data_IF_546523648386
#
_entry.id   IF_546523648386
#
_cell.length_a   1.000
_cell.length_b   1.000
_cell.length_c   1.000
_cell.angle_alpha   90.00
_cell.angle_beta   90.00
_cell.angle_gamma   90.00
#
_symmetry.space_group_name_H-M   'P 1'
#
loop_
_entity.id
_entity.type
_entity.pdbx_description
1 polymer ?
#
# COMPACT_ATOMS: atom_id res chain seq x y z
N UNK A 1 -25.60 -9.49 -15.37
CA UNK A 1 -24.26 -9.77 -15.78
C UNK A 1 -23.68 -10.06 -14.42
N UNK A 2 -23.61 -11.10 -14.27
CA UNK A 2 -22.57 -11.65 -12.74
C UNK A 2 -21.20 -12.49 -13.96
N UNK A 3 -20.43 -11.36 -13.12
CA UNK A 3 -18.86 -11.57 -13.67
C UNK A 3 -18.19 -12.29 -12.02
N UNK A 4 -18.27 -14.02 -12.52
CA UNK A 4 -17.24 -14.48 -11.15
C UNK A 4 -15.73 -13.88 -10.99
N UNK A 5 -15.65 -13.05 -10.24
CA UNK A 5 -14.35 -12.85 -9.97
C UNK A 5 -13.61 -13.82 -9.11
N UNK A 6 -12.28 -14.23 -10.24
CA UNK A 6 -11.46 -15.42 -9.81
C UNK A 6 -10.91 -15.13 -8.59
N UNK A 7 -10.98 -15.54 -7.77
CA UNK A 7 -10.18 -15.47 -6.24
C UNK A 7 -9.10 -16.12 -6.28
N UNK A 8 -7.71 -15.76 -6.00
CA UNK A 8 -6.59 -15.83 -6.12
C UNK A 8 -6.15 -17.13 -5.12
N UNK A 9 -7.10 -17.67 -4.18
CA UNK A 9 -6.72 -18.79 -3.38
C UNK A 9 -6.84 -20.08 -4.30
N UNK A 10 -7.52 -20.32 -5.09
CA UNK A 10 -7.79 -21.21 -6.45
C UNK A 10 -6.88 -22.11 -6.54
N UNK A 11 -5.65 -21.47 -6.41
CA UNK A 11 -4.15 -21.79 -7.22
C UNK A 11 -4.20 -22.96 -6.17
N UNK A 12 -4.03 -23.70 -4.95
CA UNK A 12 -3.85 -24.81 -5.15
C UNK A 12 -4.12 -26.23 -5.42
N UNK A 13 -3.80 -26.35 -7.10
CA UNK A 13 -4.46 -27.75 -7.49
C UNK A 13 -3.84 -28.80 -6.59
N UNK A 14 -5.27 -29.44 -5.87
CA UNK A 14 -5.12 -31.03 -5.66
C UNK A 14 -4.52 -31.70 -6.81
N UNK A 15 -3.47 -31.97 -6.38
CA UNK A 15 -3.04 -33.43 -6.82
C UNK A 15 -3.03 -34.31 -6.63
N UNK A 16 -4.39 -34.98 -6.69
CA UNK A 16 -4.93 -36.32 -6.55
C UNK A 16 -3.76 -37.38 -7.17
N UNK A 17 -3.00 -38.19 -6.70
CA UNK A 17 -1.75 -39.14 -7.05
C UNK A 17 -2.56 -40.34 -6.38
N UNK A 18 -3.43 -41.37 -6.61
CA UNK A 18 -3.17 -42.91 -6.20
C UNK A 18 -1.90 -43.30 -5.88
N UNK A 19 -1.56 -43.35 -4.67
CA UNK A 19 -0.78 -44.95 -4.62
C UNK A 19 0.14 -45.31 -5.56
N UNK A 20 1.66 -44.77 -4.55
CA UNK A 20 2.42 -46.14 -4.73
C UNK A 20 3.87 -45.97 -3.60
N UNK A 21 3.76 -46.79 -2.85
CA UNK A 21 4.87 -46.68 -1.80
C UNK A 21 6.53 -46.69 -2.47
N UNK A 22 7.14 -45.79 -2.35
CA UNK A 22 8.35 -45.48 -2.80
C UNK A 22 9.23 -44.94 -1.83
N UNK A 23 10.12 -45.72 -0.49
CA UNK A 23 10.60 -45.24 -0.26
C UNK A 23 11.90 -44.89 -0.63
N UNK A 24 12.26 -43.81 -1.15
CA UNK A 24 13.25 -43.11 -1.63
C UNK A 24 13.75 -41.88 -0.69
N UNK A 25 14.84 -41.52 -0.24
CA UNK A 25 15.41 -40.77 0.13
C UNK A 25 15.76 -39.93 -0.87
N UNK A 26 14.84 -38.96 -1.39
CA UNK A 26 15.03 -37.16 -2.18
C UNK A 26 15.78 -36.40 -1.73
N UNK A 27 17.23 -36.11 -1.84
CA UNK A 27 17.80 -35.17 -1.40
C UNK A 27 17.50 -34.63 -3.02
N UNK A 28 15.85 -33.78 -2.66
CA UNK A 28 16.11 -32.75 -3.55
C UNK A 28 17.08 -31.15 -3.02
N UNK A 29 17.95 -31.70 -3.65
CA UNK A 29 18.77 -29.91 -4.59
C UNK A 29 17.77 -29.77 -5.33
N UNK A 30 17.34 -29.05 -5.89
CA UNK A 30 16.29 -28.59 -6.58
C UNK A 30 17.88 -26.93 -7.35
N UNK A 31 18.38 -27.10 -8.09
CA UNK A 31 19.13 -26.08 -8.20
C UNK A 31 18.34 -24.95 -9.65
N UNK A 32 16.77 -24.61 -8.22
CA UNK A 32 15.59 -23.66 -9.02
C UNK A 32 16.79 -22.50 -10.01
N UNK A 33 16.94 -22.57 -11.38
CA UNK A 33 17.30 -21.19 -11.77
C UNK A 33 17.18 -19.92 -10.88
N UNK A 34 18.40 -19.29 -10.64
CA UNK A 34 18.34 -18.09 -9.96
C UNK A 34 17.41 -17.31 -11.63
N UNK A 35 16.27 -17.24 -11.34
CA UNK A 35 15.47 -15.80 -11.87
C UNK A 35 15.82 -14.99 -10.84
N UNK A 36 15.85 -13.81 -12.14
CA UNK A 36 16.59 -12.32 -11.59
C UNK A 36 14.69 -12.00 -10.97
N UNK A 37 14.87 -11.90 -9.71
CA UNK A 37 13.92 -11.59 -8.50
C UNK A 37 13.97 -10.05 -9.33
N UNK A 38 12.51 -9.25 -9.13
CA UNK A 38 12.68 -8.39 -9.29
C UNK A 38 12.89 -7.16 -8.46
N UNK A 39 14.16 -6.17 -8.73
CA UNK A 39 14.63 -5.47 -8.08
C UNK A 39 13.60 -4.47 -7.11
N UNK A 40 12.57 -4.54 -7.62
CA UNK A 40 11.46 -3.24 -7.17
C UNK A 40 9.74 -3.63 -7.01
N UNK A 41 9.35 -3.45 -5.97
CA UNK A 41 7.61 -3.58 -6.35
C UNK A 41 7.20 -2.98 -7.69
N UNK A 42 7.57 -1.95 -8.22
CA UNK A 42 6.96 -1.68 -9.18
C UNK A 42 7.29 -2.50 -10.63
N UNK A 43 8.38 -3.64 -10.55
CA UNK A 43 8.70 -4.42 -11.28
C UNK A 43 7.60 -5.62 -10.91
N UNK A 44 7.68 -6.03 -10.00
CA UNK A 44 6.83 -7.10 -9.36
C UNK A 44 5.53 -7.00 -9.97
N UNK A 45 4.95 -6.44 -9.03
CA UNK A 45 3.07 -5.64 -9.61
C UNK A 45 3.06 -5.69 -11.47
N UNK A 46 3.99 -5.39 -12.08
CA UNK A 46 3.82 -5.07 -13.48
C UNK A 46 4.13 -6.39 -14.42
N UNK A 47 4.38 -7.59 -13.76
CA UNK A 47 4.92 -8.80 -14.28
C UNK A 47 4.77 -10.33 -13.29
N UNK A 48 5.69 -9.85 -12.49
CA UNK A 48 5.62 -11.24 -11.15
C UNK A 48 4.29 -11.49 -10.40
N UNK A 49 3.53 -10.54 -10.10
CA UNK A 49 2.18 -10.50 -9.82
C UNK A 49 1.11 -11.49 -10.08
N UNK A 50 1.15 -11.42 -11.42
CA UNK A 50 0.04 -11.89 -12.51
C UNK A 50 0.67 -13.68 -12.59
N UNK A 51 1.71 -14.18 -12.16
CA UNK A 51 2.54 -15.20 -12.17
C UNK A 51 2.20 -16.02 -11.06
N UNK A 52 1.84 -15.34 -9.96
CA UNK A 52 2.14 -15.40 -8.52
C UNK A 52 3.08 -16.49 -8.06
N UNK A 53 4.47 -15.59 -8.14
CA UNK A 53 5.49 -15.77 -7.69
C UNK A 53 5.35 -14.58 -6.64
N UNK A 54 5.97 -15.39 -5.32
CA UNK A 54 5.91 -14.23 -4.34
C UNK A 54 7.43 -13.09 -4.16
N UNK A 55 7.12 -11.69 -3.94
CA UNK A 55 7.75 -11.39 -4.50
C UNK A 55 8.95 -11.83 -2.54
N UNK A 56 10.24 -10.95 -3.14
CA UNK A 56 11.67 -11.03 -2.44
C UNK A 56 12.61 -10.12 -2.56
N UNK A 57 12.35 -8.83 -2.34
CA UNK A 57 12.70 -7.39 -2.16
C UNK A 57 14.05 -7.98 -0.99
N UNK A 58 15.15 -6.83 -1.13
CA UNK A 58 16.15 -6.86 0.14
C UNK A 58 15.62 -6.12 0.98
N UNK A 59 14.79 -4.93 0.60
CA UNK A 59 14.20 -4.11 1.30
C UNK A 59 12.92 -4.17 1.80
N UNK A 60 12.22 -5.46 1.91
CA UNK A 60 11.14 -6.05 2.68
C UNK A 60 11.07 -7.26 3.39
N UNK A 61 10.59 -7.64 4.70
CA UNK A 61 10.20 -8.76 5.24
C UNK A 61 9.10 -9.37 4.82
N UNK A 62 9.06 -10.52 4.33
CA UNK A 62 7.79 -11.02 4.19
C UNK A 62 6.97 -11.62 5.72
N UNK A 63 6.10 -11.24 6.51
CA UNK A 63 5.51 -11.64 7.50
C UNK A 63 3.98 -12.27 7.92
N UNK A 64 3.19 -12.74 8.57
CA UNK A 64 2.28 -12.57 8.51
C UNK A 64 2.11 -11.49 9.60
N UNK A 65 0.59 -11.14 10.06
CA UNK A 65 0.40 -9.88 10.45
C UNK A 65 -1.01 -10.23 11.23
N UNK A 66 -1.37 -10.47 12.35
CA UNK A 66 -1.84 -11.15 13.26
C UNK A 66 -3.09 -9.93 13.70
N UNK A 67 -3.06 -9.38 13.11
CA UNK A 67 -4.20 -7.88 13.08
C UNK A 67 -4.75 -8.05 12.12
N UNK A 68 -4.71 -8.16 10.53
CA UNK A 68 -5.07 -8.61 9.54
C UNK A 68 -5.54 -10.07 9.33
N UNK A 69 -4.65 -11.00 10.00
CA UNK A 69 -4.50 -12.83 9.78
C UNK A 69 -4.18 -12.47 8.13
N UNK A 70 -3.10 -11.74 7.61
CA UNK A 70 -2.88 -11.91 6.06
C UNK A 70 -1.12 -12.11 6.49
N UNK A 71 -0.51 -12.35 5.04
CA UNK A 71 0.81 -12.32 4.82
C UNK A 71 0.92 -10.73 4.24
N UNK A 72 2.06 -10.18 5.00
CA UNK A 72 2.49 -8.80 4.53
C UNK A 72 3.50 -8.16 3.83
N UNK A 73 4.27 -7.49 3.79
CA UNK A 73 5.20 -6.90 3.30
C UNK A 73 5.55 -6.04 3.59
N UNK A 74 6.04 -5.89 4.75
CA UNK A 74 6.90 -4.69 5.95
C UNK A 74 7.91 -4.14 5.01
N UNK A 75 8.25 -2.79 4.99
CA UNK A 75 9.46 -2.14 4.60
C UNK A 75 10.21 -2.11 5.88
N UNK A 76 11.76 -2.32 5.94
CA UNK A 76 12.46 -2.43 7.02
C UNK A 76 12.69 -0.68 7.27
N UNK A 77 13.07 0.30 6.22
CA UNK A 77 13.17 1.38 6.81
C UNK A 77 12.01 2.47 7.63
N UNK A 78 10.86 2.19 7.06
CA UNK A 78 9.59 2.48 7.08
C UNK A 78 8.45 1.98 8.39
N UNK A 79 8.46 0.70 8.26
CA UNK A 79 7.91 0.00 9.18
C UNK A 79 6.18 -0.28 8.23
N UNK A 80 6.08 0.19 7.20
CA UNK A 80 5.10 0.53 6.53
C UNK A 80 4.61 -0.83 5.87
N UNK A 81 3.41 -1.51 6.30
CA UNK A 81 3.25 -3.11 5.69
C UNK A 81 2.11 -2.79 4.63
N UNK A 82 2.95 -3.40 3.32
CA UNK A 82 2.31 -3.54 2.10
C UNK A 82 1.46 -4.62 2.33
N UNK A 83 0.01 -5.00 1.35
CA UNK A 83 -0.07 -6.07 1.42
C UNK A 83 0.27 -6.66 0.34
N UNK A 84 0.23 -7.85 -0.22
CA UNK A 84 1.09 -8.92 -0.25
C UNK A 84 0.11 -9.16 -1.92
N UNK A 85 -0.69 -9.06 -2.02
CA UNK A 85 -1.80 -8.79 -2.91
C UNK A 85 -1.96 -7.38 -3.67
N UNK A 86 -2.92 -6.97 -4.74
CA UNK A 86 -3.72 -5.87 -5.48
C UNK A 86 -4.58 -5.62 -5.70
N UNK A 87 -5.37 -4.66 -5.63
CA UNK A 87 -6.58 -4.01 -5.68
C UNK A 87 -6.70 -4.07 -7.41
N UNK A 88 -6.98 -5.06 -7.83
CA UNK A 88 -6.90 -5.11 -9.46
C UNK A 88 -8.17 -4.20 -10.14
N UNK A 89 -7.93 -3.52 -10.22
CA UNK A 89 -8.99 -2.43 -11.59
C UNK A 89 -9.24 -2.69 -12.97
N UNK A 90 -8.18 -3.12 -13.61
CA UNK A 90 -7.87 -3.31 -14.74
C UNK A 90 -9.30 -4.20 -16.07
N UNK A 91 -10.12 -4.92 -15.05
CA UNK A 91 -11.03 -5.04 -15.77
C UNK A 91 -12.31 -4.30 -15.93
N UNK A 92 -12.23 -3.28 -14.54
CA UNK A 92 -13.31 -2.12 -15.27
C UNK A 92 -13.40 -1.08 -16.26
N UNK A 93 -11.65 -1.27 -16.70
CA UNK A 93 -11.48 -0.81 -18.05
C UNK A 93 -10.37 -1.15 -19.02
N UNK A 94 -10.59 -2.07 -19.46
CA UNK A 94 -9.33 -2.96 -20.46
C UNK A 94 -8.75 -2.58 -21.20
N UNK A 95 -9.61 -1.73 -21.85
CA UNK A 95 -8.62 -0.76 -22.81
C UNK A 95 -7.54 0.48 -22.55
N UNK A 96 -7.86 0.91 -21.02
CA UNK A 96 -6.69 1.74 -20.36
C UNK A 96 -5.23 1.28 -20.49
N UNK A 97 -4.69 2.14 -20.07
CA UNK A 97 -3.05 1.80 -19.46
C UNK A 97 -3.61 1.53 -18.08
N UNK A 98 -2.79 0.90 -17.50
CA UNK A 98 -2.36 -0.09 -16.60
C UNK A 98 -1.25 0.90 -15.25
N UNK A 99 -1.41 1.35 -14.60
CA UNK A 99 -0.47 2.07 -13.38
C UNK A 99 -0.71 1.53 -12.45
N UNK A 100 0.53 1.04 -11.79
CA UNK A 100 0.27 1.13 -10.15
C UNK A 100 0.56 1.86 -9.18
N UNK A 101 -0.70 1.99 -8.32
CA UNK A 101 -0.86 3.08 -7.33
C UNK A 101 -0.57 2.32 -6.31
N UNK A 102 -0.19 3.43 -4.96
CA UNK A 102 -0.41 2.83 -3.93
C UNK A 102 -1.04 4.03 -2.63
N UNK A 103 -1.72 3.08 -1.90
CA UNK A 103 -2.83 3.79 -1.05
C UNK A 103 -2.84 3.49 0.82
N UNK A 104 -1.77 4.92 1.09
CA UNK A 104 -1.53 4.55 2.59
C UNK A 104 -2.95 4.46 3.37
N UNK A 105 -2.78 3.69 4.47
CA UNK A 105 -3.62 3.93 4.75
C UNK A 105 -3.60 3.21 6.49
N UNK A 106 -4.23 3.56 7.45
CA UNK A 106 -4.34 2.73 8.67
C UNK A 106 -4.55 1.49 8.90
N UNK A 107 -4.67 0.57 10.38
CA UNK A 107 -5.27 -0.71 10.26
C UNK A 107 -6.91 -0.54 10.05
N UNK A 108 -7.37 0.00 10.36
CA UNK A 108 -9.03 0.15 10.04
C UNK A 108 -9.44 0.34 8.52
N UNK A 109 -8.67 1.29 8.17
CA UNK A 109 -8.61 1.36 6.36
C UNK A 109 -8.38 0.31 5.79
N UNK A 110 -7.00 -0.54 5.63
CA UNK A 110 -6.32 -1.61 5.49
C UNK A 110 -7.47 -3.07 5.98
N UNK A 111 -8.10 -3.36 6.81
CA UNK A 111 -9.39 -4.41 7.19
C UNK A 111 -10.23 -4.24 6.12
N UNK A 112 -10.77 -3.00 5.76
CA UNK A 112 -11.99 -2.82 5.27
C UNK A 112 -11.82 -3.33 3.44
N UNK A 113 -9.95 -2.95 3.27
CA UNK A 113 -9.79 -3.63 2.08
C UNK A 113 -9.91 -5.18 1.97
N UNK A 114 -9.74 -5.95 2.92
CA UNK A 114 -9.38 -7.22 2.87
C UNK A 114 -11.00 -8.04 3.35
N UNK A 115 -11.99 -7.57 3.22
CA UNK A 115 -13.39 -8.01 3.41
C UNK A 115 -13.77 -8.28 2.04
N UNK A 116 -13.21 -9.91 1.49
CA UNK A 116 -13.21 -10.47 0.64
C UNK A 116 -14.79 -10.30 -0.31
N UNK A 117 -15.89 -9.79 0.63
CA UNK A 117 -17.48 -9.70 0.10
C UNK A 117 -17.26 -8.25 -0.68
N UNK A 118 -16.29 -7.30 -0.13
CA UNK A 118 -16.39 -6.11 -1.08
C UNK A 118 -16.30 -5.93 -2.18
N UNK A 119 -17.02 -5.50 -3.04
CA UNK A 119 -16.55 -5.51 -4.31
C UNK A 119 -15.75 -4.14 -4.65
N UNK A 120 -15.21 -3.97 -5.97
CA UNK A 120 -14.14 -2.99 -5.84
C UNK A 120 -14.76 -1.65 -5.58
N UNK A 121 -15.81 -1.57 -5.69
CA UNK A 121 -16.76 -0.26 -5.72
C UNK A 121 -16.38 0.04 -4.23
N UNK A 122 -17.00 -1.00 -3.43
CA UNK A 122 -17.49 -0.82 -2.01
C UNK A 122 -16.19 -0.85 -1.70
N UNK A 123 -15.06 -1.37 -1.72
CA UNK A 123 -13.52 -0.90 -1.07
C UNK A 123 -12.99 0.57 -1.51
N UNK A 124 -13.17 1.22 -2.76
CA UNK A 124 -12.78 2.55 -3.15
C UNK A 124 -14.21 3.10 -2.36
N UNK A 125 -15.32 3.23 -2.26
CA UNK A 125 -16.39 3.79 -1.11
C UNK A 125 -15.51 4.17 0.15
N UNK A 126 -14.98 2.76 0.84
CA UNK A 126 -14.72 2.66 2.17
C UNK A 126 -13.24 3.76 2.33
N UNK A 127 -12.70 3.69 1.30
CA UNK A 127 -11.07 4.18 1.26
C UNK A 127 -11.01 5.91 0.85
N UNK A 128 -11.98 5.84 -0.01
CA UNK A 128 -12.68 7.19 -0.59
C UNK A 128 -12.36 8.16 0.86
N UNK A 129 -11.82 8.99 0.75
CA UNK A 129 -11.58 10.26 2.30
C UNK A 129 -12.04 11.17 1.23
N UNK A 130 -12.47 12.59 2.18
CA UNK A 130 -12.85 14.03 1.94
C UNK A 130 -11.17 13.87 1.90
N UNK A 131 -10.88 14.30 0.61
CA UNK A 131 -9.55 14.54 0.28
C UNK A 131 -9.98 16.03 0.35
N UNK A 132 -9.22 16.68 1.61
CA UNK A 132 -9.52 18.71 1.17
C UNK A 132 -9.38 19.34 -0.56
N UNK A 133 -7.98 19.00 -1.06
CA UNK A 133 -7.72 19.55 -1.97
C UNK A 133 -8.61 18.80 -3.19
N UNK A 134 -8.89 17.55 -3.38
CA UNK A 134 -9.63 17.18 -4.81
C UNK A 134 -11.00 16.80 -4.27
N UNK A 135 -11.81 16.87 -3.43
CA UNK A 135 -12.91 16.24 -3.65
C UNK A 135 -12.60 15.19 -2.68
N UNK A 136 -14.32 14.37 -2.76
CA UNK A 136 -14.24 13.13 -2.40
C UNK A 136 -13.61 12.13 -3.34
N UNK A 137 -12.98 11.75 -3.11
CA UNK A 137 -11.85 10.58 -3.74
C UNK A 137 -10.88 9.57 -2.76
N UNK A 138 -10.11 8.73 -3.99
CA UNK A 138 -9.10 7.56 -2.71
C UNK A 138 -7.80 8.58 -3.49
N UNK A 139 -7.12 9.08 -2.23
CA UNK A 139 -5.73 9.74 -2.38
C UNK A 139 -4.50 8.10 -2.73
N UNK A 140 -4.00 8.43 -3.76
CA UNK A 140 -2.63 7.67 -3.92
C UNK A 140 -1.05 8.13 -4.54
N UNK A 141 -0.66 7.19 -4.39
CA UNK A 141 0.74 7.84 -4.90
C UNK A 141 1.13 7.02 -6.23
N UNK A 142 2.55 7.28 -6.70
CA UNK A 142 3.23 6.71 -7.64
C UNK A 142 4.44 5.58 -7.06
N UNK A 143 4.62 6.64 -5.79
CA UNK A 143 6.31 6.10 -4.93
C UNK A 143 5.58 5.21 -4.08
N UNK A 144 6.49 3.82 -3.95
CA UNK A 144 6.51 3.28 -2.72
C UNK A 144 6.99 3.43 -1.55
N UNK A 145 6.81 2.98 -0.80
CA UNK A 145 7.56 2.86 0.51
C UNK A 145 8.81 3.07 0.74
N UNK A 146 9.71 2.54 -0.43
CA UNK A 146 10.99 2.42 -0.11
C UNK A 146 11.62 4.04 -1.15
N UNK A 147 10.76 3.82 -2.01
CA UNK A 147 11.21 5.25 -3.00
C UNK A 147 10.57 6.63 -1.71
N UNK A 148 10.46 6.51 -0.86
CA UNK A 148 9.96 7.59 0.17
C UNK A 148 11.06 7.48 1.44
N UNK A 149 11.23 6.22 1.43
CA UNK A 149 12.45 6.34 2.70
C UNK A 149 11.79 5.93 3.94
N UNK A 150 11.34 6.87 4.49
CA UNK A 150 10.02 6.91 5.94
C UNK A 150 8.95 7.24 5.76
N UNK A 151 8.31 6.49 6.88
CA UNK A 151 6.91 6.84 6.45
C UNK A 151 6.45 8.48 7.29
N UNK A 152 7.44 9.10 7.60
CA UNK A 152 7.12 10.62 7.97
C UNK A 152 7.19 11.47 6.91
N UNK A 153 7.93 10.73 5.76
CA UNK A 153 7.83 11.83 4.15
C UNK A 153 6.22 11.00 4.01
N UNK A 154 6.08 9.77 3.69
CA UNK A 154 4.84 9.64 3.15
C UNK A 154 3.32 10.53 4.05
N UNK A 155 3.33 10.25 5.38
CA UNK A 155 2.50 11.21 6.12
C UNK A 155 2.80 12.83 5.62
N UNK A 156 3.61 13.85 5.89
CA UNK A 156 3.56 15.12 4.87
C UNK A 156 3.46 15.14 3.83
N UNK A 157 3.59 14.17 2.82
CA UNK A 157 3.36 14.50 1.20
C UNK A 157 1.84 13.86 1.19
N UNK A 158 1.06 13.58 1.97
CA UNK A 158 -0.32 13.13 1.67
C UNK A 158 -1.03 13.92 2.32
N UNK A 159 -0.55 14.37 3.91
CA UNK A 159 -1.35 15.87 4.58
C UNK A 159 -0.58 17.00 4.39
N UNK A 160 0.25 17.66 3.30
CA UNK A 160 0.28 18.75 3.26
C UNK A 160 -0.93 19.99 3.09
N UNK A 161 -1.00 20.44 4.06
CA UNK A 161 -2.28 21.69 4.13
C UNK A 161 -2.54 22.48 3.09
N UNK A 162 -3.66 22.77 2.74
CA UNK A 162 -3.41 24.02 1.75
C UNK A 162 -2.62 25.40 2.76
N UNK A 163 -2.83 26.25 2.12
CA UNK A 163 -2.39 28.04 2.37
C UNK A 163 -3.31 28.11 3.61
N UNK A 164 -4.66 28.39 3.53
CA UNK A 164 -5.52 28.60 4.40
C UNK A 164 -6.35 27.75 4.95
N UNK A 165 -5.40 26.52 5.14
CA UNK A 165 -6.32 25.37 5.96
C UNK A 165 -6.04 25.53 7.19
N UNK A 166 -6.94 25.47 8.40
CA UNK A 166 -6.62 25.87 9.80
C UNK A 166 -6.30 24.59 10.40
N UNK A 167 -5.15 24.70 11.11
CA UNK A 167 -4.77 23.71 12.29
C UNK A 167 -5.01 24.33 13.57
N UNK A 168 -5.82 23.65 14.41
CA UNK A 168 -6.09 23.81 15.55
C UNK A 168 -5.18 23.50 16.68
N UNK A 169 -4.29 23.95 17.43
CA UNK A 169 -3.66 23.90 18.53
C UNK A 169 -4.81 23.92 20.11
N UNK A 170 -4.55 22.74 20.61
CA UNK A 170 -4.86 23.12 22.11
C UNK A 170 -4.72 24.19 22.84
N UNK A 171 -3.91 24.87 22.77
CA UNK A 171 -3.63 26.05 23.21
C UNK A 171 -3.04 27.21 22.65
N UNK A 172 -4.03 28.10 21.85
CA UNK A 172 -3.73 28.93 20.69
C UNK A 172 -4.49 29.13 19.79
N UNK A 173 -4.60 30.65 19.32
CA UNK A 173 -5.47 30.64 18.15
C UNK A 173 -5.51 29.70 16.35
N UNK A 174 -6.10 29.25 15.79
CA UNK A 174 -5.98 28.70 14.76
C UNK A 174 -4.07 29.08 14.16
N UNK A 175 -3.86 28.47 13.48
CA UNK A 175 -3.12 28.94 12.53
C UNK A 175 -2.76 28.45 10.99
N UNK A 176 -2.70 28.93 10.18
CA UNK A 176 -2.44 28.59 8.87
C UNK A 176 -1.33 29.04 8.31
N UNK A 177 -0.89 27.62 6.94
CA UNK A 177 0.36 27.94 6.00
C UNK A 177 0.59 29.78 5.99
N UNK A 178 -0.42 29.93 5.42
CA UNK A 178 -0.52 31.28 4.94
C UNK A 178 0.30 32.90 6.31
N UNK A 179 -0.38 32.47 6.88
CA UNK A 179 -0.09 33.56 8.26
C UNK A 179 1.41 33.27 9.32
N UNK A 180 1.41 32.00 9.09
CA UNK A 180 2.65 31.53 10.17
C UNK A 180 3.69 31.08 9.32
N UNK A 181 3.67 30.31 8.15
CA UNK A 181 4.60 29.94 7.02
C UNK A 181 5.11 30.45 6.02
N UNK A 182 5.35 29.83 4.49
CA UNK A 182 5.83 30.23 3.60
C UNK A 182 5.25 29.01 3.09
N UNK A 183 4.05 29.08 2.12
CA UNK A 183 2.96 28.50 1.40
C UNK A 183 3.52 28.62 -0.29
N UNK A 184 5.13 29.12 -0.60
CA UNK A 184 5.35 28.95 -1.46
C UNK A 184 6.45 28.03 -1.85
N UNK A 185 6.98 27.28 -0.40
CA UNK A 185 7.76 26.51 0.14
C UNK A 185 7.67 24.73 0.68
N UNK A 186 7.94 24.26 0.65
CA UNK A 186 7.87 22.83 0.51
C UNK A 186 8.62 22.48 2.29
N UNK A 187 7.54 21.16 2.18
CA UNK A 187 8.10 20.94 3.91
C UNK A 187 9.45 20.79 4.42
N UNK A 188 10.51 21.38 3.51
CA UNK A 188 11.91 21.24 4.37
C UNK A 188 12.39 22.72 4.65
N UNK A 189 11.36 23.97 4.38
CA UNK A 189 11.68 25.11 4.55
C UNK A 189 11.65 25.20 6.24
N UNK A 190 12.83 25.97 6.83
CA UNK A 190 12.60 26.39 8.12
C UNK A 190 11.11 26.84 8.54
N UNK A 191 10.50 27.97 7.35
CA UNK A 191 9.61 28.41 8.21
C UNK A 191 7.98 27.26 8.22
N UNK A 192 8.49 26.33 7.61
CA UNK A 192 7.20 25.38 7.46
C UNK A 192 7.18 24.07 8.58
N UNK A 193 8.31 24.12 9.35
CA UNK A 193 8.87 22.87 10.41
C UNK A 193 8.04 22.67 10.80
N UNK A 194 7.05 23.63 11.72
CA UNK A 194 6.01 23.86 12.40
C UNK A 194 5.00 22.97 12.17
N UNK A 195 4.77 22.70 10.72
CA UNK A 195 3.38 22.37 9.74
C UNK A 195 3.80 20.71 9.79
N UNK A 196 5.11 20.48 9.42
CA UNK A 196 5.34 18.97 9.46
C UNK A 196 5.03 18.48 11.01
N UNK A 197 5.52 19.14 11.73
CA UNK A 197 5.57 18.32 13.11
C UNK A 197 3.99 18.25 13.49
N UNK A 198 3.01 19.25 13.47
CA UNK A 198 1.81 19.08 13.53
C UNK A 198 1.22 18.26 12.59
N UNK A 199 1.29 17.76 11.27
CA UNK A 199 0.82 16.56 10.17
C UNK A 199 1.24 15.64 10.92
N UNK A 200 2.25 15.11 11.19
CA UNK A 200 3.16 14.16 11.83
C UNK A 200 2.48 13.81 13.12
N UNK A 201 1.86 14.46 14.13
CA UNK A 201 0.79 14.66 15.31
C UNK A 201 -0.04 13.96 14.73
N UNK A 202 -0.95 14.32 14.16
CA UNK A 202 -2.20 13.97 13.74
C UNK A 202 -2.46 13.13 12.96
N UNK A 203 -1.85 12.63 12.29
CA UNK A 203 -1.68 11.72 10.97
C UNK A 203 -1.04 10.52 11.59
N UNK A 204 0.30 10.19 12.52
CA UNK A 204 0.97 9.10 12.72
C UNK A 204 0.59 7.93 12.22
N UNK A 205 -0.40 7.75 12.45
CA UNK A 205 -1.30 6.07 12.37
C UNK A 205 -1.60 5.91 10.79
N UNK A 206 -2.20 7.13 10.02
CA UNK A 206 -2.87 6.94 8.70
C UNK A 206 -1.62 6.39 7.23
N UNK A 207 -0.95 6.15 7.85
CA UNK A 207 0.29 5.26 6.86
C UNK A 207 0.88 4.16 8.11
N UNK A 208 0.29 3.37 8.54
CA UNK A 208 0.40 1.89 9.04
C UNK A 208 0.45 0.49 7.88
N UNK A 209 -0.31 1.26 6.90
CA UNK A 209 -0.69 0.06 5.61
C UNK A 209 -0.67 0.36 4.43
N UNK A 210 0.14 0.02 3.51
CA UNK A 210 -0.19 0.19 1.85
C UNK A 210 -0.69 -0.35 1.32
N UNK A 211 -1.57 -0.43 0.47
CA UNK A 211 -2.58 -1.03 -0.55
C UNK A 211 -2.63 -1.01 -1.60
N UNK A 212 -1.57 -1.72 -2.59
CA UNK A 212 -1.29 -1.82 -4.28
C UNK A 212 -2.99 -1.61 -4.79
N UNK A 213 -2.38 -0.59 -6.14
CA UNK A 213 -3.73 -0.89 -6.87
C UNK A 213 -3.47 -0.95 -8.29
N UNK A 214 -3.95 -2.02 -9.09
CA UNK A 214 -3.75 -2.51 -10.64
C UNK A 214 -4.99 -1.64 -11.49
#
# INVERSE_FOLDING_TARGET
FFSQFRCPCSRMGACAVKGSNCSGVHNFVEDEPLVDLPATLAEYFSGCYDLGIPYRGANYHRRFDDVSSRHVLEHLASGIRIWEDAVDLRAAAPESRVALLYHYTNSVGFAAVELKECRPLDILEHLAREAHHFGKGLLTNTKSPEEFGTKDEVLINNHWPRPDDEFQFPSGPPKTLSDWGNPRAGPDHPANKWVSSEVLAATRSKADYCVPLL
#
